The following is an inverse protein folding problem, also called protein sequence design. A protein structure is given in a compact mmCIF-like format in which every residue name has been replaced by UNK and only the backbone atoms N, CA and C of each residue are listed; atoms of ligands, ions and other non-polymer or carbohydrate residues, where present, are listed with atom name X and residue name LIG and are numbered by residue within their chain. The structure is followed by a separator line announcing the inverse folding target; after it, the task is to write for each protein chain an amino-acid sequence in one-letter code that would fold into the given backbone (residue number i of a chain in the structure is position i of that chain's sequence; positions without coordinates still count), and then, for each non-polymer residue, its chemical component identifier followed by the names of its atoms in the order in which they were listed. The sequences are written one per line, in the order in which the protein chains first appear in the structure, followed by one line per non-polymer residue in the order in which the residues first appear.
data_IF_082781875295
#
_entry.id   IF_082781875295
#
_cell.length_a   1.000
_cell.length_b   1.000
_cell.length_c   1.000
_cell.angle_alpha   90.00
_cell.angle_beta   90.00
_cell.angle_gamma   90.00
#
_symmetry.space_group_name_H-M   'P 1'
#
loop_
_entity.id
_entity.type
_entity.pdbx_description
1 polymer ?
#
# COMPACT_ATOMS: atom_id res chain seq x y z
N UNK A 1 -11.67 10.20 89.74
CA UNK A 1 -11.38 11.31 88.08
C UNK A 1 -10.40 10.39 87.29
N UNK A 2 -11.06 9.80 86.47
CA UNK A 2 -10.59 8.76 85.56
C UNK A 2 -10.53 9.31 83.80
N UNK A 3 -9.92 10.10 83.19
CA UNK A 3 -10.10 10.52 81.73
C UNK A 3 -10.04 9.92 80.99
N UNK A 4 -10.95 8.95 80.12
CA UNK A 4 -10.64 8.28 79.04
C UNK A 4 -9.94 8.85 77.74
N UNK A 5 -9.48 8.71 77.35
CA UNK A 5 -9.25 8.75 75.84
C UNK A 5 -9.50 8.01 74.78
N UNK A 6 -10.39 8.68 73.89
CA UNK A 6 -10.40 7.78 72.59
C UNK A 6 -9.50 8.48 71.49
N UNK A 7 -8.81 7.21 71.11
CA UNK A 7 -7.95 7.29 69.87
C UNK A 7 -8.98 7.40 68.67
N UNK A 8 -9.06 7.90 67.69
CA UNK A 8 -9.58 8.26 66.50
C UNK A 8 -8.69 7.72 65.10
N UNK A 9 -9.05 6.52 64.84
CA UNK A 9 -8.02 5.65 63.39
C UNK A 9 -8.80 6.24 62.49
N UNK A 10 -7.40 7.17 61.89
CA UNK A 10 -7.70 7.45 60.29
C UNK A 10 -7.29 6.58 59.80
N UNK A 11 -8.36 5.96 58.78
CA UNK A 11 -7.79 4.77 57.63
C UNK A 11 -7.92 5.64 56.10
N UNK A 12 -6.50 5.82 55.93
CA UNK A 12 -6.11 5.96 54.87
C UNK A 12 -6.15 4.77 53.61
N UNK A 13 -7.26 5.29 52.85
CA UNK A 13 -8.30 5.04 51.15
C UNK A 13 -7.14 5.23 50.45
N UNK A 14 -5.90 4.45 49.99
CA UNK A 14 -5.08 4.21 48.84
C UNK A 14 -5.93 4.35 47.71
N UNK A 15 -6.11 5.29 46.74
CA UNK A 15 -6.60 4.80 45.36
C UNK A 15 -5.80 4.74 44.48
N UNK A 16 -5.29 3.26 44.18
CA UNK A 16 -5.00 3.07 42.80
C UNK A 16 -5.28 4.01 41.40
N UNK A 17 -4.86 4.77 41.22
CA UNK A 17 -5.07 5.34 40.19
C UNK A 17 -4.90 4.40 38.61
N UNK A 18 -4.78 3.58 37.93
CA UNK A 18 -4.86 2.43 36.61
C UNK A 18 -4.67 4.24 35.54
N UNK A 19 -3.23 4.55 35.62
CA UNK A 19 -3.00 4.71 34.11
C UNK A 19 -2.87 4.27 33.12
N UNK A 20 -4.12 3.72 32.63
CA UNK A 20 -4.34 3.09 30.88
C UNK A 20 -3.41 3.91 30.12
N UNK A 21 -1.87 3.07 29.77
CA UNK A 21 -0.90 3.98 28.50
C UNK A 21 -1.69 3.59 27.49
N UNK A 22 -2.60 4.51 27.00
CA UNK A 22 -2.66 5.13 25.44
C UNK A 22 -0.93 4.73 24.92
N UNK A 23 -0.95 3.41 24.41
CA UNK A 23 0.58 3.51 23.13
C UNK A 23 -0.17 3.74 21.98
N UNK A 24 0.30 5.50 22.06
CA UNK A 24 0.23 5.69 20.37
C UNK A 24 1.37 5.72 19.33
N UNK A 25 0.93 4.98 18.09
CA UNK A 25 1.84 4.32 17.38
C UNK A 25 2.57 5.10 16.93
N UNK A 26 4.02 4.95 16.92
CA UNK A 26 5.58 5.67 16.91
C UNK A 26 5.06 6.37 15.63
N UNK A 27 5.42 7.67 15.93
CA UNK A 27 5.26 8.76 14.61
C UNK A 27 6.27 9.21 13.70
N UNK A 28 7.46 8.13 13.60
CA UNK A 28 8.50 7.69 13.06
C UNK A 28 8.95 6.61 12.77
N UNK A 29 9.59 6.06 12.15
CA UNK A 29 9.99 4.68 11.93
C UNK A 29 11.04 3.90 10.65
N UNK A 30 11.08 3.05 10.44
CA UNK A 30 12.25 2.61 9.65
C UNK A 30 11.57 2.24 8.61
N UNK A 31 12.06 2.82 6.76
CA UNK A 31 11.41 2.65 5.93
C UNK A 31 10.93 1.06 5.59
N UNK A 32 9.37 1.02 5.31
CA UNK A 32 8.69 0.00 5.13
C UNK A 32 7.60 0.02 3.59
N UNK A 33 7.54 1.39 3.42
CA UNK A 33 6.93 2.00 1.69
C UNK A 33 7.69 2.34 1.17
N UNK A 34 7.00 2.64 -0.02
CA UNK A 34 7.51 3.17 -1.06
C UNK A 34 6.68 3.31 -2.44
N UNK A 35 7.17 4.43 -3.43
CA UNK A 35 6.07 4.07 -4.57
C UNK A 35 7.87 3.48 -5.56
N UNK A 36 7.66 2.62 -6.46
CA UNK A 36 9.06 2.62 -7.53
C UNK A 36 9.10 3.96 -8.29
N UNK A 37 10.60 4.36 -7.95
CA UNK A 37 11.51 5.30 -8.84
C UNK A 37 11.08 5.05 -10.31
N UNK A 38 11.45 4.00 -10.86
CA UNK A 38 10.73 3.43 -11.88
C UNK A 38 10.21 1.66 -12.28
N UNK A 39 9.29 2.02 -13.50
CA UNK A 39 8.89 0.42 -13.22
C UNK A 39 10.11 -0.27 -13.97
N UNK A 40 9.89 -1.36 -14.35
CA UNK A 40 10.88 -2.68 -15.19
C UNK A 40 11.14 -2.33 -16.49
N UNK A 41 10.09 -1.26 -17.26
CA UNK A 41 10.79 -0.99 -18.60
C UNK A 41 9.58 -1.28 -19.70
N UNK A 42 8.46 -2.05 -19.23
CA UNK A 42 7.89 -3.13 -19.95
C UNK A 42 6.23 -2.54 -19.72
N UNK A 43 5.59 -1.30 -19.09
CA UNK A 43 4.70 -1.19 -18.72
C UNK A 43 4.09 -2.25 -17.75
N UNK A 44 2.76 -2.44 -18.02
CA UNK A 44 2.03 -3.62 -16.74
C UNK A 44 2.80 -5.15 -16.91
N UNK A 45 3.73 -5.33 -18.08
CA UNK A 45 4.68 -6.55 -18.18
C UNK A 45 5.61 -6.63 -16.98
N UNK A 46 5.32 -7.35 -15.82
CA UNK A 46 6.22 -6.80 -14.29
C UNK A 46 7.34 -8.23 -14.04
N UNK A 47 6.77 -9.15 -15.26
CA UNK A 47 8.14 -10.60 -14.84
C UNK A 47 6.46 -11.51 -13.99
N UNK A 48 5.66 -11.08 -13.73
CA UNK A 48 4.30 -12.11 -12.83
C UNK A 48 4.11 -10.78 -11.33
N UNK A 49 3.95 -11.76 -10.53
CA UNK A 49 4.13 -10.99 -9.09
C UNK A 49 5.78 -11.13 -8.60
N UNK A 50 5.89 -12.57 -8.70
CA UNK A 50 7.61 -12.79 -8.70
C UNK A 50 8.63 -11.53 -9.35
N UNK A 51 8.17 -11.23 -10.53
CA UNK A 51 9.38 -10.05 -11.23
C UNK A 51 9.13 -8.76 -10.46
N UNK A 52 7.81 -8.56 -10.31
CA UNK A 52 7.48 -7.04 -9.07
C UNK A 52 7.87 -7.17 -7.89
N UNK A 53 7.92 -8.29 -7.26
CA UNK A 53 8.78 -8.26 -5.63
C UNK A 53 10.00 -8.10 -6.10
N UNK A 54 10.64 -9.16 -6.70
CA UNK A 54 12.41 -9.09 -7.20
C UNK A 54 12.43 -7.52 -7.44
N UNK A 55 11.84 -6.89 -8.29
CA UNK A 55 12.01 -5.34 -8.16
C UNK A 55 11.74 -4.57 -7.50
N UNK A 56 10.37 -4.93 -6.14
CA UNK A 56 10.77 -4.02 -4.67
C UNK A 56 11.63 -5.00 -4.07
N UNK A 57 12.52 -5.07 -4.16
CA UNK A 57 13.48 -5.81 -3.26
C UNK A 57 14.59 -5.31 -4.30
N UNK A 58 15.10 -4.89 -4.83
CA UNK A 58 16.51 -3.92 -5.66
C UNK A 58 16.13 -3.13 -5.33
N UNK A 59 15.34 -2.39 -5.35
CA UNK A 59 14.87 -0.64 -5.23
C UNK A 59 14.67 -0.63 -3.79
N UNK A 60 14.44 -1.24 -2.81
CA UNK A 60 14.54 -1.24 -1.03
C UNK A 60 15.82 -1.24 -0.87
N UNK A 61 16.45 -2.41 -1.48
CA UNK A 61 18.02 -2.45 -1.32
C UNK A 61 18.08 -0.88 -1.87
N UNK A 62 18.48 -0.87 -3.11
CA UNK A 62 18.85 0.82 -3.08
C UNK A 62 18.64 2.29 -2.61
N UNK A 63 17.49 2.10 -1.88
CA UNK A 63 17.13 2.83 -0.82
C UNK A 63 17.59 2.98 0.97
N UNK A 64 18.78 1.88 0.92
CA UNK A 64 19.25 1.58 1.98
C UNK A 64 18.15 0.60 3.24
N UNK A 65 17.55 -0.52 2.54
CA UNK A 65 16.52 -1.15 3.38
C UNK A 65 16.50 -3.04 3.00
N UNK A 66 17.62 -3.39 2.17
CA UNK A 66 17.69 -3.94 1.62
C UNK A 66 17.71 -5.37 2.82
N UNK A 67 17.95 -5.45 3.95
CA UNK A 67 17.68 -6.25 4.88
C UNK A 67 16.19 -6.60 5.22
N UNK A 68 15.23 -6.06 5.00
CA UNK A 68 13.81 -5.92 4.69
C UNK A 68 13.31 -6.65 3.51
N UNK A 69 11.91 -7.59 3.92
CA UNK A 69 11.32 -8.50 2.97
C UNK A 69 10.57 -7.66 2.01
N UNK A 70 10.74 -7.36 0.92
CA UNK A 70 9.37 -6.68 -0.24
C UNK A 70 9.08 -7.43 -0.89
N UNK A 71 7.45 -6.61 -0.86
CA UNK A 71 6.32 -7.14 -1.32
C UNK A 71 5.89 -5.86 -2.37
N UNK A 72 5.80 -6.44 -3.78
CA UNK A 72 4.60 -5.39 -4.52
C UNK A 72 3.18 -5.21 -4.06
N UNK A 73 2.24 -4.30 -3.76
CA UNK A 73 1.29 -4.11 -3.74
C UNK A 73 0.45 -4.13 -5.40
N UNK A 74 0.15 -5.84 -5.58
CA UNK A 74 -0.54 -5.87 -6.43
C UNK A 74 -1.22 -7.20 -6.21
N UNK A 75 -2.62 -7.21 -6.88
CA UNK A 75 -3.75 -8.36 -6.70
C UNK A 75 -3.12 -9.44 -8.42
N UNK A 76 -3.43 -10.13 -8.62
CA UNK A 76 -3.64 -11.13 -9.61
C UNK A 76 -4.50 -12.15 -9.46
N UNK A 77 -5.43 -12.25 -10.33
CA UNK A 77 -6.65 -13.01 -10.79
C UNK A 77 -5.92 -14.38 -10.85
N UNK A 78 -7.09 -15.08 -9.93
CA UNK A 78 -7.26 -16.73 -10.17
C UNK A 78 -7.31 -17.61 -11.68
N UNK A 79 -8.16 -18.25 -11.62
CA UNK A 79 -8.52 -19.10 -12.94
C UNK A 79 -9.54 -20.28 -11.74
N UNK A 80 -10.93 -20.41 -12.91
CA UNK A 80 -11.55 -21.28 -12.69
C UNK A 80 -10.92 -23.01 -12.80
N UNK A 81 -11.46 -23.89 -12.39
CA UNK A 81 -10.76 -25.43 -12.83
C UNK A 81 -11.75 -24.94 -14.38
N UNK A 82 -11.02 -26.09 -15.03
CA UNK A 82 -11.07 -27.03 -16.64
C UNK A 82 -11.40 -28.34 -16.37
N UNK A 83 -11.71 -28.94 -17.50
CA UNK A 83 -11.29 -30.29 -17.54
C UNK A 83 -10.06 -30.89 -17.68
N UNK A 84 -8.78 -29.67 -18.01
CA UNK A 84 -7.45 -30.73 -17.74
C UNK A 84 -6.80 -29.47 -16.75
N UNK A 85 -7.28 -28.91 -16.21
CA UNK A 85 -6.49 -28.05 -15.11
C UNK A 85 -7.04 -27.48 -13.38
N UNK A 86 -6.59 -28.08 -12.63
CA UNK A 86 -7.32 -27.49 -11.42
C UNK A 86 -7.45 -25.92 -11.24
N UNK A 87 -8.30 -25.25 -10.69
CA UNK A 87 -8.64 -23.50 -10.61
C UNK A 87 -7.12 -23.53 -9.79
N UNK A 88 -6.56 -22.28 -10.12
CA UNK A 88 -6.01 -20.90 -9.19
C UNK A 88 -6.65 -20.26 -8.01
N UNK A 89 -6.39 -19.82 -7.19
CA UNK A 89 -7.14 -18.73 -6.06
C UNK A 89 -6.36 -17.98 -6.71
N UNK A 90 -7.74 -16.69 -6.69
CA UNK A 90 -6.93 -15.21 -6.80
C UNK A 90 -5.87 -14.67 -5.66
N UNK A 91 -5.09 -13.92 -5.90
CA UNK A 91 -3.78 -13.27 -4.68
C UNK A 91 -4.60 -12.16 -4.71
N UNK A 92 -4.73 -11.77 -3.31
CA UNK A 92 -5.01 -10.16 -2.79
C UNK A 92 -4.03 -9.71 -2.56
N UNK A 93 -3.83 -8.32 -2.99
CA UNK A 93 -2.61 -7.32 -2.77
C UNK A 93 -2.43 -7.24 -1.01
N UNK A 94 -3.34 -6.90 -0.94
CA UNK A 94 -3.91 -6.81 0.89
C UNK A 94 -2.83 -7.82 2.00
N UNK A 95 -2.89 -9.25 1.14
CA UNK A 95 -2.53 -10.52 1.69
C UNK A 95 -1.13 -10.66 1.77
N UNK A 96 -0.61 -9.92 0.83
CA UNK A 96 1.12 -9.72 0.67
C UNK A 96 1.98 -9.34 1.31
N UNK A 97 1.16 -8.22 1.80
CA UNK A 97 2.29 -6.99 2.50
C UNK A 97 3.00 -6.92 3.71
N UNK A 98 2.14 -8.03 4.30
CA UNK A 98 2.38 -8.27 5.70
C UNK A 98 1.62 -7.33 6.77
N UNK A 99 1.80 -7.28 7.56
CA UNK A 99 0.66 -5.97 8.88
C UNK A 99 0.94 -4.86 9.20
N UNK A 100 2.13 -4.20 8.57
CA UNK A 100 2.16 -3.17 9.19
C UNK A 100 2.74 -2.85 10.62
N UNK A 101 3.34 -1.42 11.21
CA UNK A 101 3.32 -0.08 10.64
C UNK A 101 4.22 0.31 9.33
N UNK A 102 3.61 0.60 8.65
CA UNK A 102 4.72 0.78 7.36
C UNK A 102 4.88 2.88 7.04
N UNK A 103 6.03 3.03 6.98
CA UNK A 103 6.77 4.52 7.11
C UNK A 103 7.13 4.68 5.74
N UNK A 104 7.46 5.79 5.24
CA UNK A 104 7.75 6.06 3.79
C UNK A 104 9.42 6.42 4.10
N UNK A 105 10.15 6.62 3.00
CA UNK A 105 11.37 6.34 2.94
C UNK A 105 12.11 7.76 4.07
N UNK A 106 11.06 8.82 4.48
CA UNK A 106 11.11 9.98 5.37
C UNK A 106 10.66 9.92 6.77
N UNK A 107 10.55 8.58 6.73
CA UNK A 107 9.89 8.00 8.19
C UNK A 107 8.10 8.30 8.70
N UNK A 108 7.97 9.28 7.56
CA UNK A 108 6.66 9.43 8.14
C UNK A 108 5.65 8.00 8.03
N UNK A 109 4.90 8.44 8.96
CA UNK A 109 3.60 6.86 8.90
C UNK A 109 2.56 7.04 7.84
N UNK A 110 3.03 5.85 6.91
CA UNK A 110 1.47 5.87 6.20
C UNK A 110 -0.05 4.72 6.54
N UNK A 111 0.58 4.35 7.25
CA UNK A 111 -0.46 3.24 8.32
C UNK A 111 -0.04 2.30 8.93
N UNK A 112 -0.63 2.42 10.03
CA UNK A 112 -0.32 1.16 11.32
C UNK A 112 -0.62 -0.08 11.14
N UNK A 113 -1.87 -0.67 10.50
CA UNK A 113 -2.27 -1.56 10.08
C UNK A 113 -3.10 -1.57 8.49
N UNK A 114 -3.22 -3.05 8.29
CA UNK A 114 -3.80 -3.59 6.92
C UNK A 114 -5.36 -2.72 7.27
N UNK A 115 -5.95 -2.48 8.28
CA UNK A 115 -7.03 -2.05 8.18
C UNK A 115 -7.03 -0.56 8.08
N UNK A 116 -6.28 0.14 8.61
CA UNK A 116 -6.13 1.63 8.32
C UNK A 116 -5.40 2.08 6.94
N UNK A 117 -4.67 1.14 6.18
CA UNK A 117 -4.20 1.28 4.73
C UNK A 117 -5.15 1.27 3.93
N UNK A 118 -6.61 0.74 4.45
CA UNK A 118 -7.58 0.62 3.15
C UNK A 118 -8.83 1.39 4.10
N UNK A 119 -8.42 1.91 5.32
CA UNK A 119 -9.67 2.64 5.79
C UNK A 119 -8.84 4.09 6.67
N UNK A 120 -8.29 5.28 5.91
CA UNK A 120 -7.93 6.28 6.46
C UNK A 120 -6.12 6.38 6.61
N UNK A 121 -5.36 5.58 5.03
CA UNK A 121 -4.01 5.57 4.80
C UNK A 121 -3.51 6.95 5.11
N UNK A 122 -2.52 7.35 5.08
CA UNK A 122 -1.67 9.00 4.71
C UNK A 122 -0.85 9.05 3.45
N UNK A 123 -1.50 7.80 2.52
CA UNK A 123 -0.85 8.22 1.29
C UNK A 123 -1.28 9.63 0.48
N UNK A 124 -0.80 10.34 0.02
CA UNK A 124 -0.90 11.47 -0.54
C UNK A 124 0.49 11.91 -1.69
N UNK A 125 0.33 13.15 -2.02
CA UNK A 125 1.27 13.09 -3.12
C UNK A 125 2.38 13.66 -2.55
N UNK A 126 2.42 14.26 -1.35
CA UNK A 126 3.78 14.51 -0.04
C UNK A 126 4.43 13.35 0.70
N UNK A 127 3.17 12.27 0.77
CA UNK A 127 3.58 11.00 1.46
C UNK A 127 4.27 9.89 0.58
N UNK A 128 3.48 9.73 -0.49
CA UNK A 128 3.81 8.73 -1.54
C UNK A 128 5.39 8.95 -2.46
N UNK A 129 6.24 8.83 -1.52
CA UNK A 129 7.59 8.89 -2.00
C UNK A 129 8.12 7.60 -2.71
N UNK A 130 9.33 7.53 -3.35
CA UNK A 130 10.23 6.74 -4.19
C UNK A 130 10.91 5.83 -2.80
N UNK A 131 11.71 5.17 -3.02
CA UNK A 131 13.06 4.65 -1.99
C UNK A 131 14.06 5.50 -1.77
N UNK A 132 14.27 5.97 -2.56
CA UNK A 132 15.19 7.54 -2.30
C UNK A 132 14.70 8.43 -1.30
N UNK A 133 13.64 8.67 -1.00
CA UNK A 133 12.78 9.64 -0.15
C UNK A 133 12.76 10.99 -1.65
N UNK A 134 12.35 11.18 -2.46
CA UNK A 134 12.07 11.76 -3.79
C UNK A 134 10.37 11.62 -3.69
N UNK A 135 9.78 12.83 -4.32
CA UNK A 135 8.51 12.54 -4.53
C UNK A 135 8.59 12.63 -5.76
N UNK A 136 7.25 11.31 -5.95
CA UNK A 136 6.76 10.90 -7.31
C UNK A 136 6.02 12.04 -7.85
N UNK A 137 6.08 12.58 -8.89
CA UNK A 137 5.61 13.72 -9.67
C UNK A 137 3.80 13.05 -10.38
N UNK A 138 2.92 13.66 -10.23
CA UNK A 138 1.77 13.50 -9.95
C UNK A 138 0.72 14.13 -10.99
N UNK A 139 -0.67 14.34 -10.68
CA UNK A 139 -1.51 15.39 -11.97
C UNK A 139 -0.81 17.05 -11.28
N UNK A 140 -0.78 17.66 -12.38
CA UNK A 140 -0.47 19.25 -13.06
C UNK A 140 1.35 19.25 -12.12
N UNK A 141 1.93 17.88 -12.26
CA UNK A 141 3.50 18.51 -12.30
C UNK A 141 4.04 18.39 -14.34
N UNK A 142 4.92 18.44 -14.46
CA UNK A 142 5.65 18.49 -15.83
C UNK A 142 5.52 17.23 -15.90
N UNK A 143 5.02 15.67 -15.46
CA UNK A 143 5.12 14.44 -16.07
C UNK A 143 4.43 13.96 -15.57
N UNK A 144 3.05 13.25 -15.82
CA UNK A 144 1.89 13.21 -14.87
C UNK A 144 2.06 11.76 -14.59
N UNK A 145 2.51 11.09 -13.51
CA UNK A 145 2.70 9.95 -12.74
C UNK A 145 2.31 9.25 -11.84
N UNK A 146 0.89 9.73 -12.00
CA UNK A 146 -0.17 9.63 -10.61
C UNK A 146 -0.56 8.07 -10.99
N UNK A 147 -0.76 7.52 -12.01
CA UNK A 147 -1.84 6.36 -12.04
C UNK A 147 -0.15 5.29 -11.31
N UNK A 148 -0.61 4.78 -9.99
CA UNK A 148 0.03 3.31 -9.95
C UNK A 148 -0.94 1.98 -10.13
N UNK A 149 0.07 1.17 -10.47
CA UNK A 149 -0.23 -0.33 -11.06
C UNK A 149 -0.70 -0.77 -9.46
N UNK A 150 -2.08 -1.32 -9.68
CA UNK A 150 -2.71 -2.16 -8.63
C UNK A 150 -3.59 -3.51 -8.54
N UNK A 151 -3.95 -3.46 -9.93
CA UNK A 151 -5.14 -4.65 -10.03
C UNK A 151 -5.59 -5.18 -8.93
N UNK A 152 -6.72 -4.11 -7.41
CA UNK A 152 -7.18 -4.21 -6.54
C UNK A 152 -8.47 -3.57 -6.73
N UNK A 153 -8.94 -4.25 -5.49
CA UNK A 153 -10.78 -3.77 -5.36
C UNK A 153 -10.04 -2.25 -4.50
N UNK A 154 -10.78 -1.59 -3.83
CA UNK A 154 -10.41 -0.60 -2.85
C UNK A 154 -10.15 -0.93 -1.38
N UNK A 155 -10.70 -2.55 -1.34
CA UNK A 155 -10.60 -2.79 0.28
C UNK A 155 -8.83 -3.98 -0.18
N UNK A 156 -8.43 -3.90 -0.87
CA UNK A 156 -6.83 -4.33 -2.03
C UNK A 156 -7.15 -6.05 -1.78
N UNK A 157 -8.27 -6.27 -2.43
CA UNK A 157 -8.96 -7.72 -3.04
C UNK A 157 -8.95 -7.54 -4.52
N UNK A 158 -8.47 -9.13 -4.55
CA UNK A 158 -8.24 -9.18 -6.29
C UNK A 158 -9.71 -9.18 -6.83
N UNK A 159 -9.93 -8.95 -7.96
CA UNK A 159 -11.28 -9.17 -8.44
C UNK A 159 -11.73 -10.54 -9.29
N UNK A 160 -13.04 -11.17 -9.54
CA UNK A 160 -13.28 -12.51 -9.74
C UNK A 160 -12.20 -12.84 -11.13
N UNK A 161 -12.19 -14.38 -11.26
CA UNK A 161 -10.98 -14.81 -12.35
C UNK A 161 -11.34 -14.13 -14.02
N UNK A 162 -12.58 -14.07 -14.07
CA UNK A 162 -12.79 -13.58 -15.71
C UNK A 162 -12.74 -12.24 -15.89
N UNK A 163 -12.52 -11.62 -15.13
CA UNK A 163 -12.09 -10.00 -15.29
C UNK A 163 -10.44 -9.64 -14.96
N UNK A 164 -9.22 -9.79 -15.82
CA UNK A 164 -8.52 -9.05 -16.19
C UNK A 164 -8.21 -7.68 -15.84
N UNK A 165 -7.82 -7.51 -14.88
CA UNK A 165 -7.64 -6.02 -14.41
C UNK A 165 -6.31 -5.97 -14.05
N UNK A 166 -5.07 -6.84 -14.61
CA UNK A 166 -3.73 -6.81 -14.27
C UNK A 166 -2.81 -7.03 -15.31
N UNK A 167 -3.23 -7.13 -16.56
CA UNK A 167 -2.19 -7.34 -17.61
C UNK A 167 -1.80 -8.65 -17.44
N UNK A 168 -2.67 -9.68 -17.92
CA UNK A 168 -2.57 -11.12 -17.60
C UNK A 168 -2.00 -11.54 -16.17
N UNK A 169 -2.27 -10.75 -15.30
CA UNK A 169 -1.77 -11.40 -14.24
C UNK A 169 -0.01 -10.84 -14.38
N UNK A 170 0.04 -9.73 -14.77
CA UNK A 170 1.29 -8.80 -14.40
C UNK A 170 2.29 -9.54 -15.53
N UNK A 171 1.82 -10.29 -16.47
CA UNK A 171 2.74 -10.64 -18.03
C UNK A 171 2.97 -10.13 -19.10
N UNK A 172 1.68 -9.00 -19.45
CA UNK A 172 1.48 -8.52 -20.60
C UNK A 172 1.96 -6.99 -20.85
N UNK A 173 2.31 -6.84 -22.16
CA UNK A 173 2.88 -5.10 -21.99
C UNK A 173 2.12 -4.69 -23.15
N UNK A 174 1.00 -5.36 -24.04
CA UNK A 174 0.14 -4.80 -25.29
C UNK A 174 -1.44 -4.64 -24.41
N UNK A 175 -1.93 -5.54 -25.50
CA UNK A 175 -3.72 -5.39 -24.83
C UNK A 175 -3.88 -5.83 -23.68
N UNK A 176 -5.18 -5.07 -23.03
CA UNK A 176 -5.63 -5.49 -21.70
C UNK A 176 -5.68 -4.02 -20.42
N UNK A 177 -5.84 -4.75 -19.74
CA UNK A 177 -5.58 -3.34 -18.55
C UNK A 177 -5.17 -3.95 -17.55
N UNK A 178 -4.92 -2.51 -16.97
CA UNK A 178 -4.71 -3.14 -15.19
C UNK A 178 -5.47 -1.86 -14.43
N UNK A 179 -6.41 -2.08 -13.20
CA UNK A 179 -6.38 -1.34 -12.47
C UNK A 179 -5.31 -0.63 -11.74
N UNK A 180 -5.97 0.67 -11.37
CA UNK A 180 -4.98 2.03 -10.85
C UNK A 180 -5.44 2.45 -10.22
N UNK A 181 -4.42 3.39 -8.98
CA UNK A 181 -4.90 4.48 -8.11
C UNK A 181 -3.78 5.50 -8.25
N UNK A 182 -4.61 6.79 -7.53
CA UNK A 182 -3.71 8.02 -7.59
C UNK A 182 -3.31 8.00 -6.40
N UNK A 183 -1.51 7.69 -6.29
CA UNK A 183 -0.67 8.20 -5.16
C UNK A 183 -1.05 9.87 -4.88
N UNK A 184 -1.25 10.68 -5.75
CA UNK A 184 -1.57 11.73 -5.27
C UNK A 184 -2.82 12.24 -5.05
N UNK A 185 -4.04 11.40 -4.89
CA UNK A 185 -5.26 11.30 -3.87
C UNK A 185 -6.30 12.88 -5.17
N UNK A 186 -5.86 13.14 -6.54
CA UNK A 186 -6.38 13.91 -7.42
C UNK A 186 -6.55 13.35 -8.63
N UNK A 187 -8.08 13.55 -9.16
CA UNK A 187 -9.13 12.79 -9.71
C UNK A 187 -9.53 13.86 -10.88
N UNK A 188 -10.55 13.60 -11.60
CA UNK A 188 -10.55 14.05 -12.71
C UNK A 188 -12.28 14.99 -11.75
N UNK A 189 -13.21 13.92 -11.09
CA UNK A 189 -14.34 14.14 -10.48
C UNK A 189 -13.64 14.07 -8.51
N UNK A 190 -14.86 14.45 -7.71
CA UNK A 190 -14.73 14.60 -6.70
C UNK A 190 -14.63 13.20 -5.54
N UNK A 191 -15.53 12.44 -6.84
CA UNK A 191 -15.91 10.81 -6.13
C UNK A 191 -14.43 10.44 -5.79
N UNK A 192 -15.28 9.35 -4.75
CA UNK A 192 -14.01 8.41 -3.90
C UNK A 192 -13.24 7.51 -4.62
N UNK A 193 -13.73 7.14 -5.44
CA UNK A 193 -13.07 5.96 -6.26
C UNK A 193 -11.87 7.14 -7.28
N UNK A 194 -12.11 8.03 -7.78
CA UNK A 194 -11.34 9.09 -8.77
C UNK A 194 -9.96 9.50 -7.72
N UNK A 195 -10.15 9.91 -6.46
CA UNK A 195 -9.55 9.93 -5.63
C UNK A 195 -8.77 9.11 -4.97
N UNK A 196 -9.26 7.42 -4.95
CA UNK A 196 -8.43 6.13 -4.21
C UNK A 196 -7.15 6.01 -4.97
N UNK A 197 -6.33 5.95 -3.86
CA UNK A 197 -4.94 4.97 -4.03
C UNK A 197 -4.98 4.40 -4.75
N UNK A 198 -5.80 3.04 -4.26
CA UNK A 198 -5.37 1.84 -5.12
C UNK A 198 -6.39 1.32 -5.79
N UNK A 199 -7.85 1.96 -6.25
CA UNK A 199 -8.72 1.87 -7.30
C UNK A 199 -9.20 3.02 -7.86
N UNK A 200 -8.98 3.45 -9.05
CA UNK A 200 -9.46 4.25 -9.43
C UNK A 200 -10.06 4.03 -10.78
N UNK A 201 -9.35 3.54 -11.65
CA UNK A 201 -9.61 3.36 -12.67
C UNK A 201 -9.36 2.45 -13.69
N UNK A 202 -9.13 1.84 -14.95
CA UNK A 202 -8.39 1.23 -16.01
C UNK A 202 -7.51 1.92 -16.57
N UNK A 203 -6.12 1.72 -16.93
CA UNK A 203 -5.38 1.77 -17.82
C UNK A 203 -5.87 1.60 -19.41
N UNK A 204 -5.47 2.30 -19.63
CA UNK A 204 -5.91 2.63 -21.85
C UNK A 204 -5.47 1.28 -21.90
N UNK A 205 -4.38 0.46 -21.49
CA UNK A 205 -3.76 -0.71 -22.29
C UNK A 205 -2.41 -1.08 -20.87
N UNK A 206 -1.98 -2.20 -21.57
CA UNK A 206 -0.49 -2.65 -20.84
C UNK A 206 0.84 -1.95 -20.86
N UNK A 207 0.55 -1.84 -22.17
CA UNK A 207 2.24 -1.08 -22.76
C UNK A 207 2.14 0.29 -22.10
N UNK A 208 3.70 0.72 -22.02
CA UNK A 208 4.00 1.90 -21.34
C UNK A 208 3.63 3.15 -22.17
N UNK A 209 3.02 2.60 -23.49
CA UNK A 209 2.53 4.59 -23.80
C UNK A 209 1.63 4.07 -23.54
N UNK A 210 0.50 3.22 -23.16
CA UNK A 210 -0.84 2.99 -22.96
C UNK A 210 -1.42 3.54 -21.76
N UNK A 211 0.20 3.07 -20.86
CA UNK A 211 -0.04 3.57 -19.34
C UNK A 211 -0.12 5.33 -19.51
N UNK A 212 1.16 6.09 -19.96
CA UNK A 212 1.43 7.01 -20.09
C UNK A 212 0.22 7.79 -20.38
N UNK A 213 -0.86 7.70 -21.65
CA UNK A 213 -1.61 8.18 -22.19
C UNK A 213 -3.33 8.44 -20.62
N UNK A 214 -3.20 7.59 -19.50
CA UNK A 214 -3.99 8.07 -18.50
C UNK A 214 -3.10 8.61 -17.04
N UNK A 215 -1.37 8.73 -17.54
CA UNK A 215 -0.76 9.31 -16.53
C UNK A 215 -0.41 8.10 -15.33
N UNK A 216 0.36 7.02 -16.11
CA UNK A 216 1.00 6.62 -15.29
C UNK A 216 2.29 6.32 -16.28
N UNK A 217 3.38 5.74 -15.64
CA UNK A 217 4.82 4.88 -16.09
C UNK A 217 5.19 3.70 -15.87
N UNK A 218 3.61 2.49 -15.26
CA UNK A 218 4.46 1.52 -15.09
C UNK A 218 5.08 1.42 -13.28
N UNK A 219 4.69 2.35 -12.67
CA UNK A 219 4.89 1.97 -11.15
C UNK A 219 4.02 1.68 -10.32
N UNK A 220 4.39 0.78 -9.26
CA UNK A 220 3.82 -0.02 -8.58
C UNK A 220 4.17 0.66 -7.09
N UNK A 221 2.96 0.17 -6.10
CA UNK A 221 3.41 0.58 -4.90
C UNK A 221 4.46 -0.53 -4.06
N UNK A 222 5.72 -0.93 -3.29
CA UNK A 222 6.33 -1.09 -2.32
C UNK A 222 6.34 -1.49 -1.52
N UNK A 223 6.19 -2.56 -0.41
CA UNK A 223 5.45 -2.56 1.03
C UNK A 223 6.29 -3.66 1.89
N UNK A 224 7.03 -3.18 2.85
CA UNK A 224 8.03 -4.06 3.66
C UNK A 224 6.80 -5.49 3.77
N UNK A 225 6.85 -7.16 4.21
CA UNK A 225 6.53 -8.09 4.12
C UNK A 225 6.63 -8.51 6.02
N UNK A 226 7.81 -8.29 6.15
CA UNK A 226 8.18 -8.71 7.42
C UNK A 226 7.96 -7.60 9.29
#
# INVERSE_FOLDING_TARGET
MTRTRTLIGLSAIAAAALLAACATAPSSGPMGFFVTSAGPGKGGDLGGLAGADAHCQKLGAAGGAGSRTWRAYLSAPGSFPSATAPGVASVNARDRIGKGPWFNAKGALIAGDIGQLHNGNKISKTTALDEKGNAVLGRGDATNNHDILTGSRADGTAFAPQTDTTCGGWTKSGEGSAIVGHHDRVGPLPENWATSWNFSHQSAGCGLDALRRTGGAGLFYCFAAD
#
